data_IF_318611146782
#
_entry.id   IF_318611146782
#
_cell.length_a   1.000
_cell.length_b   1.000
_cell.length_c   1.000
_cell.angle_alpha   90.00
_cell.angle_beta   90.00
_cell.angle_gamma   90.00
#
_symmetry.space_group_name_H-M   'P 1'
#
loop_
_entity.id
_entity.type
_entity.pdbx_description
1 polymer ?
#
# COMPACT_ATOMS: atom_id res chain seq x y z
N UNK A 1 7.15 15.42 -14.22
CA UNK A 1 6.98 14.24 -14.21
C UNK A 1 6.41 14.42 -12.16
N UNK A 2 5.38 13.34 -11.93
CA UNK A 2 5.10 13.25 -10.62
C UNK A 2 5.51 11.97 -9.56
N UNK A 3 5.50 12.34 -8.53
CA UNK A 3 6.13 11.09 -7.63
C UNK A 3 4.64 10.40 -6.84
N UNK A 4 4.82 9.56 -6.26
CA UNK A 4 3.51 8.90 -5.35
C UNK A 4 4.71 7.90 -4.23
N UNK A 5 3.73 7.77 -3.32
CA UNK A 5 4.07 7.11 -2.18
C UNK A 5 3.43 5.84 -2.16
N UNK A 6 3.72 4.91 -2.19
CA UNK A 6 3.42 3.37 -2.24
C UNK A 6 3.71 2.46 -1.25
N UNK A 7 2.91 1.94 -0.63
CA UNK A 7 3.20 1.10 0.67
C UNK A 7 2.50 -0.38 1.01
N UNK A 8 3.29 -1.35 0.95
CA UNK A 8 3.23 -2.73 1.21
C UNK A 8 3.16 -3.18 2.81
N UNK A 9 1.74 -3.14 3.17
CA UNK A 9 1.26 -3.36 4.45
C UNK A 9 1.38 -4.57 4.67
N UNK A 10 1.61 -4.83 6.49
CA UNK A 10 2.41 -6.12 6.95
C UNK A 10 2.06 -7.30 6.70
N UNK A 11 0.41 -7.55 5.68
CA UNK A 11 0.33 -8.83 5.54
C UNK A 11 0.65 -9.23 4.24
N UNK A 12 0.82 -7.88 3.10
CA UNK A 12 1.83 -8.25 1.87
C UNK A 12 3.29 -8.97 2.31
N UNK A 13 3.74 -7.84 3.32
CA UNK A 13 4.96 -8.82 3.69
C UNK A 13 4.95 -10.17 4.05
N UNK A 14 4.34 -10.31 5.36
CA UNK A 14 4.14 -11.25 5.78
C UNK A 14 4.22 -12.47 4.72
N UNK A 15 2.86 -12.67 3.73
CA UNK A 15 2.90 -12.66 2.42
C UNK A 15 4.18 -13.30 1.70
N UNK A 16 4.83 -12.49 1.49
CA UNK A 16 5.94 -12.58 0.52
C UNK A 16 5.46 -11.97 -0.79
N UNK A 17 4.18 -10.74 -0.70
CA UNK A 17 4.19 -10.58 -2.35
C UNK A 17 4.65 -9.25 -2.40
N UNK A 18 6.18 -9.01 -1.76
CA UNK A 18 6.97 -7.79 -2.03
C UNK A 18 7.27 -7.65 -3.37
N UNK A 19 8.14 -8.60 -3.97
CA UNK A 19 8.77 -8.78 -5.16
C UNK A 19 7.77 -8.95 -6.81
N UNK A 20 6.12 -8.99 -6.24
CA UNK A 20 5.05 -9.47 -6.91
C UNK A 20 4.68 -7.94 -7.27
N UNK A 21 4.23 -7.51 -6.23
CA UNK A 21 3.81 -5.87 -6.17
C UNK A 21 4.99 -5.10 -7.13
N UNK A 22 6.16 -4.88 -6.61
CA UNK A 22 7.30 -4.08 -7.35
C UNK A 22 7.36 -4.47 -8.83
N UNK A 23 7.45 -5.66 -8.73
CA UNK A 23 7.22 -5.76 -10.29
C UNK A 23 5.90 -5.20 -11.15
N UNK A 24 4.81 -5.26 -10.49
CA UNK A 24 3.55 -4.07 -11.39
C UNK A 24 4.18 -3.07 -11.59
N UNK A 25 4.63 -2.47 -10.63
CA UNK A 25 5.14 -0.76 -11.04
C UNK A 25 5.88 -0.96 -12.26
N UNK A 26 7.26 -2.10 -12.43
CA UNK A 26 8.19 -1.88 -12.92
C UNK A 26 8.09 -2.01 -14.27
N UNK A 27 7.07 -3.26 -14.32
CA UNK A 27 6.59 -3.68 -15.61
C UNK A 27 6.02 -2.64 -16.28
N UNK A 28 4.95 -1.36 -15.55
CA UNK A 28 4.46 -0.91 -16.17
C UNK A 28 5.27 0.41 -16.79
N UNK A 29 6.35 1.17 -16.36
CA UNK A 29 7.38 1.58 -16.78
C UNK A 29 7.99 2.88 -16.00
N UNK A 30 7.11 2.44 -14.26
CA UNK A 30 7.91 3.72 -13.52
C UNK A 30 8.85 3.07 -12.78
N UNK A 31 9.27 4.57 -12.24
CA UNK A 31 11.06 4.44 -11.51
C UNK A 31 10.55 4.24 -10.08
N UNK A 32 11.56 3.31 -9.65
CA UNK A 32 11.83 2.79 -7.89
C UNK A 32 12.60 4.06 -7.30
N UNK A 33 12.21 5.47 -6.77
CA UNK A 33 12.68 6.71 -6.59
C UNK A 33 13.54 6.03 -5.51
N UNK A 34 12.88 5.29 -4.45
CA UNK A 34 13.28 5.03 -3.03
C UNK A 34 12.16 4.19 -2.23
N UNK A 35 13.07 2.85 -1.56
CA UNK A 35 12.64 2.19 -1.16
C UNK A 35 13.20 1.58 0.39
N UNK A 36 12.30 1.62 1.56
CA UNK A 36 12.64 1.33 2.99
C UNK A 36 11.69 0.01 3.48
N UNK A 37 12.53 -0.97 3.66
CA UNK A 37 11.25 -1.99 4.74
C UNK A 37 11.98 -1.50 6.16
N UNK A 38 11.20 -1.40 7.09
CA UNK A 38 10.92 -1.11 8.49
C UNK A 38 9.38 -1.28 9.11
N UNK A 39 9.97 -1.36 10.65
CA UNK A 39 8.96 -1.40 11.44
C UNK A 39 8.33 0.12 11.71
N UNK A 40 6.79 0.42 11.72
CA UNK A 40 6.66 1.53 12.19
C UNK A 40 6.36 1.98 13.41
N UNK A 41 6.53 3.02 14.20
CA UNK A 41 6.46 3.47 15.07
C UNK A 41 4.50 4.14 15.17
N UNK A 42 4.22 3.82 16.22
CA UNK A 42 2.99 3.88 16.80
C UNK A 42 2.33 5.47 16.56
N UNK A 43 3.15 6.27 16.70
CA UNK A 43 3.18 7.67 16.44
C UNK A 43 3.12 8.04 15.37
N UNK A 44 3.78 7.65 14.69
CA UNK A 44 4.22 7.74 12.97
C UNK A 44 2.90 7.23 12.16
N UNK A 45 2.28 6.28 12.64
CA UNK A 45 0.96 5.23 11.91
C UNK A 45 0.01 6.18 12.25
N UNK A 46 -0.36 6.80 13.53
CA UNK A 46 -1.29 7.45 13.89
C UNK A 46 -0.96 9.01 12.65
N UNK A 47 -0.08 9.54 12.69
CA UNK A 47 0.51 11.02 12.24
C UNK A 47 -0.38 10.84 10.81
N UNK A 48 -0.10 9.28 10.16
CA UNK A 48 0.33 9.18 8.62
C UNK A 48 -1.25 9.10 8.63
N UNK A 49 -2.45 8.42 9.46
CA UNK A 49 -3.43 8.61 9.03
C UNK A 49 -4.66 9.38 9.67
N UNK A 50 -4.02 10.69 10.16
CA UNK A 50 -4.77 11.74 11.35
C UNK A 50 -5.62 11.98 10.51
N UNK A 51 -5.97 12.25 9.24
CA UNK A 51 -7.65 12.22 8.29
C UNK A 51 -8.75 11.34 8.91
N UNK A 52 -8.10 10.30 9.61
CA UNK A 52 -9.03 8.79 9.51
C UNK A 52 -9.32 8.96 11.20
N UNK A 53 -8.75 9.93 11.92
CA UNK A 53 -8.87 9.63 13.41
C UNK A 53 -10.21 9.67 14.09
N UNK A 54 -11.06 10.27 13.60
CA UNK A 54 -12.92 10.27 13.86
C UNK A 54 -13.40 9.26 13.29
N UNK A 55 -12.82 7.96 12.99
CA UNK A 55 -13.48 6.82 12.10
C UNK A 55 -13.25 5.82 13.47
N UNK A 56 -14.30 5.02 13.40
CA UNK A 56 -14.39 3.84 14.89
C UNK A 56 -13.25 2.97 14.16
N UNK A 57 -13.06 2.89 13.36
CA UNK A 57 -12.14 1.55 12.69
C UNK A 57 -10.37 2.65 12.82
N UNK A 58 -10.75 3.19 12.94
CA UNK A 58 -8.85 3.68 13.52
C UNK A 58 -7.81 3.18 14.37
N UNK A 59 -8.22 3.07 15.49
CA UNK A 59 -7.32 2.30 16.59
C UNK A 59 -7.16 1.03 16.00
N UNK A 60 -7.86 0.22 15.18
CA UNK A 60 -7.69 -1.01 14.70
C UNK A 60 -6.21 -1.25 13.25
N UNK A 61 -7.41 0.12 12.67
CA UNK A 61 -5.84 0.82 11.47
C UNK A 61 -4.94 0.83 11.79
N UNK A 62 -4.29 1.39 13.00
CA UNK A 62 -2.93 1.71 13.62
C UNK A 62 -2.13 0.50 14.09
N UNK A 63 -3.20 -0.46 15.04
CA UNK A 63 -2.61 -1.68 15.63
C UNK A 63 -2.11 -2.40 14.26
N UNK A 64 -3.14 -2.66 13.25
CA UNK A 64 -2.72 -3.28 12.25
C UNK A 64 -1.11 -2.87 11.17
N UNK A 65 -1.33 -1.35 10.91
CA UNK A 65 -0.26 -1.10 10.49
C UNK A 65 1.36 -1.23 11.10
N UNK A 66 1.12 -1.22 12.50
CA UNK A 66 2.48 -1.22 13.33
C UNK A 66 2.93 -2.54 14.01
N UNK A 67 1.51 -3.74 13.16
CA UNK A 67 1.83 -5.31 13.68
C UNK A 67 2.64 -6.04 13.14
N UNK A 68 3.88 -5.38 12.14
CA UNK A 68 4.69 -5.98 11.57
C UNK A 68 5.06 -4.73 10.86
N UNK A 69 6.62 -5.43 9.88
CA UNK A 69 7.41 -4.54 8.97
C UNK A 69 6.41 -4.29 7.86
N UNK A 70 6.70 -2.99 6.99
CA UNK A 70 6.00 -2.31 5.82
C UNK A 70 7.46 -2.41 4.60
N UNK A 71 6.79 -2.60 3.57
CA UNK A 71 7.31 -1.75 2.66
C UNK A 71 7.22 -0.41 2.11
N UNK A 72 7.59 0.32 2.25
CA UNK A 72 7.40 2.19 1.92
C UNK A 72 8.26 2.35 0.75
N UNK A 73 7.80 2.97 -0.48
CA UNK A 73 8.00 3.50 -1.63
C UNK A 73 8.17 4.02 -2.03
N UNK A 74 9.00 4.86 -3.00
CA UNK A 74 8.34 6.00 -3.88
C UNK A 74 8.52 5.67 -5.26
N UNK A 75 7.32 5.98 -5.86
CA UNK A 75 7.92 5.74 -7.76
C UNK A 75 7.37 6.64 -8.24
N UNK A 76 8.14 7.20 -9.68
CA UNK A 76 8.24 8.52 -10.01
C UNK A 76 7.51 7.59 -12.09
N UNK A 77 6.84 9.18 -12.35
CA UNK A 77 6.72 8.68 -13.80
C UNK A 77 5.20 9.75 -13.92
N UNK A 78 4.66 9.42 -15.62
CA UNK A 78 3.88 10.50 -15.83
C UNK A 78 2.49 9.45 -15.68
N UNK A 79 1.34 10.49 -14.92
CA UNK A 79 0.68 9.82 -14.36
C UNK A 79 0.45 8.78 -13.17
N UNK A 80 1.64 8.77 -12.52
CA UNK A 80 1.87 7.42 -11.72
C UNK A 80 1.33 7.88 -10.31
N UNK A 81 0.24 8.82 -9.78
CA UNK A 81 -0.85 8.91 -9.04
C UNK A 81 -1.74 8.07 -8.85
N UNK A 82 -2.43 8.69 -10.07
CA UNK A 82 -3.68 7.79 -10.85
C UNK A 82 -3.27 6.56 -11.32
N UNK A 83 -2.09 6.19 -11.87
CA UNK A 83 -1.97 4.82 -12.47
C UNK A 83 -1.93 3.85 -11.53
N UNK A 84 -0.93 4.32 -10.09
CA UNK A 84 -0.68 3.49 -8.98
C UNK A 84 -2.05 3.36 -8.28
N UNK A 85 -2.94 3.81 -8.02
CA UNK A 85 -4.04 4.00 -7.67
C UNK A 85 -5.16 2.32 -8.71
N UNK A 86 -4.65 2.77 -9.64
CA UNK A 86 -5.28 1.83 -10.98
C UNK A 86 -4.37 0.46 -10.66
N UNK A 87 -3.69 0.50 -10.39
CA UNK A 87 -2.74 -1.37 -10.44
C UNK A 87 -3.23 -1.52 -8.88
N UNK A 88 -3.67 -1.04 -7.85
CA UNK A 88 -3.85 -1.14 -6.70
C UNK A 88 -5.43 -1.74 -6.77
N UNK A 89 -5.93 -0.99 -7.25
CA UNK A 89 -7.37 -1.54 -7.50
C UNK A 89 -8.11 -1.04 -6.08
N UNK A 90 -9.45 -1.37 -6.06
CA UNK A 90 -10.84 -0.53 -5.20
C UNK A 90 -10.44 -1.30 -3.74
N UNK A 91 -10.84 -0.47 -3.17
CA UNK A 91 -10.57 -0.77 -1.30
C UNK A 91 -11.03 -1.35 -0.97
N UNK A 92 -12.30 -2.26 -1.52
CA UNK A 92 -13.09 -3.46 -1.58
C UNK A 92 -12.43 -4.81 -2.40
N UNK A 93 -11.89 -5.55 -1.65
CA UNK A 93 -11.34 -6.61 -2.94
C UNK A 93 -12.73 -7.02 -3.89
N UNK A 94 -13.33 -7.32 -3.70
CA UNK A 94 -14.84 -7.80 -4.18
C UNK A 94 -14.71 -6.79 -5.37
N UNK A 95 -14.76 -5.66 -4.98
CA UNK A 95 -15.10 -4.44 -6.14
C UNK A 95 -13.49 -4.28 -7.03
N UNK A 96 -12.79 -4.88 -6.40
CA UNK A 96 -11.20 -4.66 -7.56
C UNK A 96 -11.38 -5.46 -8.58
N UNK A 97 -10.80 -5.29 -9.66
CA UNK A 97 -10.99 -5.40 -11.22
C UNK A 97 -9.48 -6.86 -10.95
N UNK A 98 -10.00 -8.05 -11.50
CA UNK A 98 -9.02 -9.00 -12.00
C UNK A 98 -7.42 -8.06 -12.63
N UNK A 99 -6.90 -8.75 -11.94
CA UNK A 99 -5.29 -8.08 -12.25
C UNK A 99 -4.80 -7.07 -12.12
N UNK A 100 -5.74 -6.27 -10.89
CA UNK A 100 -4.84 -5.72 -9.96
C UNK A 100 -4.78 -6.07 -8.49
N UNK A 101 -3.52 -5.18 -8.06
CA UNK A 101 -3.23 -5.87 -6.68
C UNK A 101 -4.00 -6.47 -5.34
N UNK A 102 -5.22 -5.97 -5.12
CA UNK A 102 -6.32 -6.46 -4.58
C UNK A 102 -7.16 -7.04 -5.03
N UNK A 103 -7.07 -7.30 -6.32
CA UNK A 103 -8.44 -8.52 -7.29
C UNK A 103 -7.73 -9.35 -7.09
N UNK A 104 -6.32 -9.59 -7.04
CA UNK A 104 -5.66 -11.09 -7.26
C UNK A 104 -4.96 -11.61 -6.15
N UNK A 105 -4.91 -10.57 -4.55
CA UNK A 105 -4.74 -11.38 -3.64
C UNK A 105 -5.40 -10.49 -2.55
N UNK A 106 -5.94 -9.68 -2.42
CA UNK A 106 -7.15 -9.17 -1.17
C UNK A 106 -8.12 -10.09 -0.88
N UNK A 107 -8.65 -10.47 -0.10
CA UNK A 107 -9.64 -11.11 0.25
C UNK A 107 -10.88 -10.50 1.25
N UNK A 108 -10.20 -9.78 2.42
CA UNK A 108 -10.97 -8.96 3.07
C UNK A 108 -10.23 -7.21 2.80
N UNK A 109 -11.16 -5.98 3.60
CA UNK A 109 -11.11 -5.34 3.61
C UNK A 109 -9.76 -5.13 4.80
N UNK A 110 -8.84 -4.66 4.63
CA UNK A 110 -7.95 -4.70 6.16
C UNK A 110 -8.69 -4.68 7.81
N UNK A 111 -7.91 -5.70 8.56
CA UNK A 111 -8.60 -5.64 9.85
C UNK A 111 -8.45 -4.58 11.00
#
# INVERSE_FOLDING_TARGET
MEQTFIMIKPDGVQRGLIGDIISRFEKKGFYLKGMKFMNVERSFAQQHYADLSDKPFFPGLVEYIISGPVVAMVWEGKDVVLTGRRIIGATRPWEAAPGTIRGDYAVEVGR
#
